data_IF_388430563928
#
_entry.id   IF_388430563928
#
_cell.length_a   1.000
_cell.length_b   1.000
_cell.length_c   1.000
_cell.angle_alpha   90.00
_cell.angle_beta   90.00
_cell.angle_gamma   90.00
#
_symmetry.space_group_name_H-M   'P 1'
#
loop_
_entity.id
_entity.type
_entity.pdbx_description
1 polymer ?
#
# COMPACT_ATOMS: atom_id res chain seq x y z
N UNK A 1 -1.83 12.72 -22.19
CA UNK A 1 -3.16 11.89 -22.68
C UNK A 1 -4.46 12.10 -21.85
N UNK A 2 -5.58 12.40 -22.04
CA UNK A 2 -6.55 11.92 -20.97
C UNK A 2 -7.53 11.61 -21.01
N UNK A 3 -7.48 10.31 -22.45
CA UNK A 3 -8.94 9.53 -23.25
C UNK A 3 -9.17 8.47 -22.57
N UNK A 4 -7.92 7.84 -21.73
CA UNK A 4 -8.17 6.23 -20.99
C UNK A 4 -8.58 6.94 -19.92
N UNK A 5 -8.59 7.64 -18.72
CA UNK A 5 -9.26 7.99 -17.33
C UNK A 5 -10.58 7.89 -17.55
N UNK A 6 -11.28 6.50 -16.21
CA UNK A 6 -12.30 6.48 -16.02
C UNK A 6 -12.94 5.12 -17.09
N UNK A 7 -12.04 4.65 -18.30
CA UNK A 7 -12.16 2.90 -18.83
C UNK A 7 -11.63 2.02 -18.57
N UNK A 8 -12.41 0.92 -18.57
CA UNK A 8 -11.62 -0.08 -17.89
C UNK A 8 -11.06 -0.32 -16.48
N UNK A 9 -9.64 -0.66 -16.45
CA UNK A 9 -9.65 -0.65 -14.64
C UNK A 9 -8.40 0.67 -14.76
N UNK A 10 -8.59 1.57 -15.75
CA UNK A 10 -8.06 3.26 -15.31
C UNK A 10 -9.09 4.06 -14.21
N UNK A 11 -8.27 4.79 -12.96
CA UNK A 11 -9.21 5.59 -12.40
C UNK A 11 -9.88 6.75 -13.57
N UNK A 12 -10.72 6.94 -12.87
CA UNK A 12 -11.48 8.47 -13.22
C UNK A 12 -10.61 9.60 -12.51
N UNK A 13 -10.60 11.06 -13.38
CA UNK A 13 -9.58 11.72 -13.47
C UNK A 13 -9.66 12.38 -11.76
N UNK A 14 -11.34 12.71 -11.40
CA UNK A 14 -11.60 12.93 -10.05
C UNK A 14 -10.75 11.82 -8.64
N UNK A 15 -10.65 10.77 -9.41
CA UNK A 15 -10.20 9.71 -8.04
C UNK A 15 -8.66 10.18 -7.69
N UNK A 16 -7.97 10.42 -9.13
CA UNK A 16 -6.72 10.74 -9.03
C UNK A 16 -6.38 11.86 -8.47
N UNK A 17 -7.56 13.28 -8.77
CA UNK A 17 -7.23 13.75 -8.03
C UNK A 17 -6.90 14.26 -6.54
N UNK A 18 -8.15 13.33 -6.28
CA UNK A 18 -8.66 13.04 -4.75
C UNK A 18 -7.01 12.38 -4.23
N UNK A 19 -6.30 11.37 -4.77
CA UNK A 19 -5.52 10.67 -4.55
C UNK A 19 -4.51 11.06 -4.36
N UNK A 20 -3.97 12.60 -5.06
CA UNK A 20 -2.45 13.39 -5.27
C UNK A 20 -2.45 14.35 -4.66
N UNK A 21 -3.61 14.44 -4.05
CA UNK A 21 -3.90 16.09 -3.89
C UNK A 21 -4.66 16.27 -1.92
N UNK A 22 -5.26 15.42 -2.04
CA UNK A 22 -6.56 15.25 -1.29
C UNK A 22 -5.83 14.14 -0.07
N UNK A 23 -5.58 12.75 -0.30
CA UNK A 23 -5.22 11.70 0.09
C UNK A 23 -3.63 11.43 0.39
N UNK A 24 -2.75 12.27 -0.66
CA UNK A 24 -1.29 12.09 -0.64
C UNK A 24 -0.58 10.69 -0.52
N UNK A 25 -1.56 9.99 -1.41
CA UNK A 25 -1.07 8.61 -1.32
C UNK A 25 -0.36 8.73 -2.94
N UNK A 26 -0.06 9.36 -3.46
CA UNK A 26 1.09 9.45 -4.65
C UNK A 26 1.30 10.84 -4.74
N UNK A 27 2.54 11.17 -5.87
CA UNK A 27 2.79 12.55 -5.35
C UNK A 27 3.31 12.60 -7.59
N UNK A 28 3.68 13.57 -7.69
CA UNK A 28 3.75 14.54 -9.44
C UNK A 28 5.62 14.83 -9.45
N UNK A 29 6.31 13.89 -10.29
CA UNK A 29 7.81 13.51 -10.43
C UNK A 29 7.62 14.55 -11.97
N UNK A 30 8.33 15.68 -11.96
CA UNK A 30 8.70 16.12 -13.47
C UNK A 30 10.06 15.21 -13.56
N UNK A 31 10.21 14.23 -14.54
CA UNK A 31 11.80 13.56 -15.17
C UNK A 31 11.63 13.53 -16.47
N UNK A 32 12.88 14.00 -16.91
CA UNK A 32 13.11 14.57 -18.96
C UNK A 32 12.06 14.85 -19.53
N UNK A 33 11.11 15.40 -18.92
CA UNK A 33 10.02 16.65 -19.65
C UNK A 33 8.72 15.27 -19.57
N UNK A 34 8.66 14.31 -18.18
CA UNK A 34 7.97 13.50 -18.60
C UNK A 34 7.20 13.52 -17.05
N UNK A 35 5.51 13.56 -17.19
CA UNK A 35 5.18 13.22 -15.47
C UNK A 35 4.85 12.06 -14.91
N UNK A 36 6.19 11.72 -13.97
CA UNK A 36 5.88 10.74 -13.44
C UNK A 36 4.96 10.54 -12.40
N UNK A 37 4.25 9.60 -11.95
CA UNK A 37 3.59 9.49 -10.77
C UNK A 37 4.02 8.10 -9.88
N UNK A 38 4.44 8.64 -8.47
CA UNK A 38 5.07 7.53 -7.75
C UNK A 38 4.51 7.50 -6.73
N UNK A 39 4.16 6.47 -6.28
CA UNK A 39 3.32 5.55 -5.15
C UNK A 39 4.79 5.39 -4.27
N UNK A 40 5.12 5.40 -2.58
CA UNK A 40 5.67 4.66 -2.04
C UNK A 40 5.08 3.37 -1.22
N UNK A 41 5.14 2.50 -1.24
CA UNK A 41 4.84 1.18 -0.60
C UNK A 41 5.54 0.53 0.45
N UNK A 42 4.63 0.18 1.63
CA UNK A 42 5.97 -0.55 2.35
C UNK A 42 5.09 -1.72 2.24
N UNK A 43 5.69 -2.81 2.29
CA UNK A 43 5.49 -4.49 2.28
C UNK A 43 5.85 -5.04 3.84
N UNK A 44 4.70 -5.36 4.15
CA UNK A 44 4.41 -6.04 6.24
C UNK A 44 4.66 -7.06 5.51
N UNK A 45 5.52 -7.84 6.22
CA UNK A 45 5.27 -9.08 6.67
C UNK A 45 5.90 -9.63 8.28
N UNK A 46 4.63 -9.84 8.61
CA UNK A 46 4.90 -10.25 10.33
C UNK A 46 4.99 -11.22 10.36
N UNK A 47 6.14 -12.16 11.18
CA UNK A 47 6.29 -13.29 11.39
C UNK A 47 6.40 -13.42 12.80
N UNK A 48 5.63 -14.43 13.43
CA UNK A 48 5.49 -14.78 14.87
C UNK A 48 5.77 -16.38 14.84
N UNK A 49 6.15 -16.90 15.95
CA UNK A 49 6.31 -18.30 16.45
C UNK A 49 4.68 -18.32 17.14
N UNK A 50 4.64 -19.80 16.63
CA UNK A 50 3.06 -20.62 17.06
C UNK A 50 4.11 -21.34 18.72
N UNK A 51 2.90 -22.07 19.38
CA UNK A 51 3.06 -22.50 20.14
C UNK A 51 4.30 -23.61 20.46
N UNK A 52 4.39 -24.08 19.43
CA UNK A 52 5.45 -25.16 18.77
C UNK A 52 6.64 -25.00 18.42
N UNK A 53 6.99 -23.26 18.32
CA UNK A 53 8.36 -22.66 18.16
C UNK A 53 8.06 -22.64 16.78
N UNK A 54 7.63 -22.68 15.85
CA UNK A 54 7.38 -22.44 14.33
C UNK A 54 6.90 -21.22 13.75
N UNK A 55 7.58 -20.88 12.88
CA UNK A 55 7.33 -19.55 12.04
C UNK A 55 6.27 -19.44 11.47
N UNK A 56 4.90 -18.48 11.61
CA UNK A 56 4.07 -18.03 11.44
C UNK A 56 4.02 -17.31 10.70
N UNK A 57 3.50 -16.46 9.50
CA UNK A 57 3.42 -15.14 8.66
C UNK A 57 1.86 -14.99 8.65
N UNK A 58 1.77 -13.47 8.61
CA UNK A 58 0.37 -12.66 8.76
C UNK A 58 -0.02 -13.07 6.65
N UNK A 59 -0.83 -13.50 6.22
CA UNK A 59 -1.24 -13.31 5.03
C UNK A 59 -2.88 -12.71 4.86
N UNK A 60 -2.97 -11.92 4.12
CA UNK A 60 -3.97 -11.41 3.26
C UNK A 60 -4.54 -12.31 2.90
N UNK A 61 -5.96 -12.46 3.38
CA UNK A 61 -7.38 -13.69 2.41
C UNK A 61 -7.97 -13.34 1.67
N UNK A 62 -8.28 -12.35 1.97
CA UNK A 62 -9.47 -11.87 1.34
C UNK A 62 -8.99 -10.24 0.54
N UNK A 63 -9.31 -9.88 -1.15
CA UNK A 63 -9.52 -8.26 -1.15
C UNK A 63 -10.66 -8.29 -1.55
N UNK A 64 -11.45 -7.10 -1.29
CA UNK A 64 -12.96 -7.09 -1.96
C UNK A 64 -13.36 -5.80 -2.65
N UNK A 65 -13.06 -5.86 -4.25
CA UNK A 65 -13.05 -4.87 -4.95
C UNK A 65 -14.37 -3.87 -5.05
N UNK A 66 -14.09 -2.95 -5.58
CA UNK A 66 -15.54 -2.16 -5.57
C UNK A 66 -16.73 -2.85 -6.27
N UNK A 67 -16.23 -3.39 -7.24
CA UNK A 67 -17.65 -4.19 -8.52
C UNK A 67 -17.65 -5.41 -7.74
N UNK A 68 -17.22 -5.91 -6.94
CA UNK A 68 -18.05 -7.37 -5.61
C UNK A 68 -17.28 -8.04 -6.13
N UNK A 69 -15.81 -8.24 -6.95
CA UNK A 69 -15.26 -9.41 -7.07
C UNK A 69 -14.02 -9.87 -5.88
N UNK A 70 -14.29 -11.06 -5.45
CA UNK A 70 -13.68 -11.41 -4.21
C UNK A 70 -12.18 -11.86 -5.06
N UNK A 71 -10.96 -11.55 -4.41
CA UNK A 71 -10.01 -12.28 -5.17
C UNK A 71 -8.95 -12.79 -3.73
N UNK A 72 -9.04 -14.11 -3.68
CA UNK A 72 -8.18 -15.11 -2.79
C UNK A 72 -7.08 -15.43 -3.41
N UNK A 73 -5.33 -15.34 -2.78
CA UNK A 73 -5.49 -15.44 -1.49
C UNK A 73 -3.48 -15.27 -1.20
N UNK A 74 -3.17 -15.23 -0.04
CA UNK A 74 -1.51 -14.99 0.45
C UNK A 74 -0.84 -14.01 -0.22
N UNK A 75 -2.02 -12.40 0.06
CA UNK A 75 -1.15 -11.23 -0.19
C UNK A 75 -0.44 -10.61 1.24
N UNK A 76 1.08 -10.61 0.60
CA UNK A 76 1.48 -9.73 1.58
C UNK A 76 0.94 -8.74 2.53
N UNK A 77 0.72 -8.06 3.25
CA UNK A 77 0.03 -6.71 3.89
C UNK A 77 0.78 -5.73 3.38
N UNK A 78 0.05 -4.97 2.50
CA UNK A 78 0.80 -3.63 2.39
C UNK A 78 0.66 -2.16 2.83
N UNK A 79 1.19 -1.39 2.94
CA UNK A 79 0.70 -0.27 3.60
C UNK A 79 1.16 1.06 2.56
N UNK A 80 0.41 1.79 2.07
CA UNK A 80 1.18 3.24 1.26
C UNK A 80 1.34 4.01 2.51
N UNK A 81 2.58 4.78 1.92
CA UNK A 81 3.12 5.91 2.73
C UNK A 81 3.20 6.75 2.20
N UNK A 82 2.20 7.78 3.13
CA UNK A 82 1.92 9.31 2.43
C UNK A 82 3.27 9.87 2.43
N UNK A 83 2.91 11.16 1.11
CA UNK A 83 4.27 11.91 1.11
C UNK A 83 4.58 12.51 2.91
N UNK A 84 5.66 12.68 3.44
CA UNK A 84 5.66 13.43 4.16
C UNK A 84 6.32 12.18 5.82
N UNK A 85 5.51 10.98 5.42
CA UNK A 85 5.39 10.10 6.51
C UNK A 85 6.49 9.39 6.67
N UNK A 86 6.91 8.77 8.07
CA UNK A 86 7.49 7.45 7.56
C UNK A 86 7.05 6.31 7.24
N UNK A 87 8.02 5.03 7.33
CA UNK A 87 7.20 4.07 6.95
C UNK A 87 6.56 3.41 8.14
N UNK A 88 7.04 3.93 9.45
CA UNK A 88 6.82 3.18 10.62
C UNK A 88 5.52 3.60 10.95
N UNK A 89 5.29 5.35 10.45
CA UNK A 89 3.75 5.56 10.65
C UNK A 89 2.63 4.71 10.13
N UNK A 90 3.51 4.36 8.58
CA UNK A 90 2.44 4.26 7.48
C UNK A 90 2.20 2.50 8.35
N UNK A 91 2.78 1.91 8.61
CA UNK A 91 2.64 0.35 8.77
C UNK A 91 2.13 0.54 10.93
N UNK A 92 2.17 1.43 11.26
CA UNK A 92 1.28 1.85 12.79
C UNK A 92 -0.05 2.37 12.44
N UNK A 93 -0.54 2.74 11.53
CA UNK A 93 -1.57 3.26 10.99
C UNK A 93 -2.67 2.01 10.00
N UNK A 94 -2.17 1.41 9.19
CA UNK A 94 -2.33 0.17 8.66
C UNK A 94 -2.69 -0.92 9.63
N UNK A 95 -1.72 -0.99 11.04
CA UNK A 95 -2.11 -1.94 11.97
C UNK A 95 -3.37 -1.19 13.14
N UNK A 96 -3.58 -0.57 12.90
CA UNK A 96 -4.39 0.27 13.67
C UNK A 96 -5.39 0.34 12.67
N UNK A 97 -5.99 0.77 11.51
CA UNK A 97 -7.41 0.64 10.69
C UNK A 97 -7.44 -0.74 10.35
N UNK A 98 -6.15 -2.01 9.69
CA UNK A 98 -7.05 -3.35 9.36
C UNK A 98 -7.41 -4.19 10.50
N UNK A 99 -6.83 -3.88 11.70
CA UNK A 99 -6.83 -4.96 12.88
C UNK A 99 -6.93 -4.39 14.14
N UNK A 100 -7.66 -2.81 14.56
CA UNK A 100 -7.41 -2.36 15.15
C UNK A 100 -6.56 -2.24 16.37
N UNK A 101 -5.75 -2.97 16.10
CA UNK A 101 -4.60 -2.32 17.12
C UNK A 101 -4.11 -1.22 17.02
N UNK A 102 -4.40 -0.69 18.55
CA UNK A 102 -4.18 0.89 19.07
C UNK A 102 -2.57 0.48 19.56
N UNK A 103 -1.74 2.03 19.13
CA UNK A 103 -0.24 2.27 19.28
C UNK A 103 0.46 1.55 20.14
N UNK A 104 -0.47 2.03 21.48
CA UNK A 104 0.40 1.26 22.91
C UNK A 104 0.49 0.09 22.76
N UNK A 105 -0.60 -0.64 22.21
CA UNK A 105 -0.32 -2.35 22.00
C UNK A 105 0.35 -3.17 21.08
N UNK A 106 0.92 -1.70 19.90
CA UNK A 106 1.53 -2.20 18.73
C UNK A 106 2.73 -2.03 19.45
N UNK A 107 3.55 -1.38 20.16
CA UNK A 107 4.48 -1.21 20.94
C UNK A 107 5.36 -2.21 21.83
N UNK A 108 3.95 -2.53 22.30
CA UNK A 108 4.62 -3.47 23.54
C UNK A 108 4.82 -4.76 22.46
N UNK A 109 3.86 -5.28 21.30
CA UNK A 109 3.68 -6.47 20.62
C UNK A 109 4.78 -6.46 19.53
N UNK A 110 5.09 -5.66 19.02
CA UNK A 110 5.65 -5.16 17.69
C UNK A 110 7.11 -5.09 17.82
N UNK A 111 8.02 -5.84 17.20
CA UNK A 111 9.32 -5.00 17.03
C UNK A 111 9.37 -4.84 15.21
N UNK A 112 9.74 -3.98 15.11
CA UNK A 112 10.08 -3.35 13.84
C UNK A 112 11.48 -3.31 13.07
N UNK A 113 11.32 -4.45 12.03
CA UNK A 113 12.94 -4.57 11.43
C UNK A 113 12.53 -4.26 9.93
N UNK A 114 13.14 -3.33 9.54
CA UNK A 114 13.18 -2.73 7.67
C UNK A 114 14.04 -2.97 7.09
N UNK A 115 14.06 -3.17 5.57
CA UNK A 115 14.51 -3.54 5.05
C UNK A 115 14.61 -3.13 3.38
N UNK A 116 15.55 -2.42 2.81
CA UNK A 116 15.41 -1.76 1.46
C UNK A 116 15.19 -2.33 0.16
N UNK A 117 14.18 -2.42 -0.21
CA UNK A 117 14.48 -3.16 -1.94
C UNK A 117 13.72 -2.01 -2.59
N UNK A 118 14.59 -1.89 -3.94
CA UNK A 118 14.18 -1.02 -4.58
C UNK A 118 13.30 -2.11 -6.41
N UNK A 119 12.08 -1.86 -6.16
CA UNK A 119 11.23 -2.72 -6.80
C UNK A 119 11.93 -2.08 -8.19
N UNK A 120 11.90 -2.79 -9.35
CA UNK A 120 11.83 -2.09 -10.55
C UNK A 120 10.40 -2.06 -11.30
N UNK A 121 10.47 -0.50 -11.42
CA UNK A 121 9.47 0.14 -12.00
C UNK A 121 8.20 -0.54 -12.92
N UNK A 122 7.08 -0.69 -11.68
CA UNK A 122 5.69 -1.78 -12.26
C UNK A 122 4.90 -0.56 -12.53
N UNK A 123 4.81 -0.30 -13.86
CA UNK A 123 3.55 0.80 -14.62
C UNK A 123 2.15 0.34 -14.00
N UNK A 124 1.25 0.83 -13.26
CA UNK A 124 0.42 0.61 -12.77
C UNK A 124 -0.30 0.44 -13.74
N UNK A 125 -1.57 -0.30 -13.94
CA UNK A 125 -2.62 -1.15 -14.86
C UNK A 125 -3.76 0.28 -14.44
N UNK A 126 -3.65 0.92 -12.78
CA UNK A 126 -4.61 1.92 -12.95
C UNK A 126 -4.77 3.06 -13.33
N UNK A 127 -3.78 3.62 -14.28
CA UNK A 127 -3.12 5.31 -14.34
C UNK A 127 -3.05 5.21 -15.60
N UNK A 128 -3.31 5.84 -16.64
CA UNK A 128 -3.50 6.18 -17.84
C UNK A 128 -1.97 6.60 -17.69
N UNK A 129 -0.78 5.89 -18.97
CA UNK A 129 0.32 6.40 -19.76
C UNK A 129 0.06 6.61 -20.67
#
# INVERSE_FOLDING_TARGET
DVTKFGKGSAKSLTDFHREVLQENKSYLVEKNGVLERRIEIVRITLHAKDVQGEDRSLKVLIEIMTDGRVVQRNQHLAAVVKKGSTWKEAVKQTFTEKFGLTADLQAEILSYEGNWLKEERMTSPSVPS
#
